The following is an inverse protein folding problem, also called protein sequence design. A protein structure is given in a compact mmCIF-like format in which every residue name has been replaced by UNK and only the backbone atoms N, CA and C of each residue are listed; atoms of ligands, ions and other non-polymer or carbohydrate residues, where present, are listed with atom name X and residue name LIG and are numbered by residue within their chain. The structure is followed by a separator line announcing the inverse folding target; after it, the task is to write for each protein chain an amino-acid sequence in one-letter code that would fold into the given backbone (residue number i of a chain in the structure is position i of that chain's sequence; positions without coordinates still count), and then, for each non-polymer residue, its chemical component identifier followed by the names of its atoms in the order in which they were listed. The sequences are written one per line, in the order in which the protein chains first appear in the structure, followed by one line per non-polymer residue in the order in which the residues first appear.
data_IF_521409539419
#
_entry.id   IF_521409539419
#
_cell.length_a   1.000
_cell.length_b   1.000
_cell.length_c   1.000
_cell.angle_alpha   90.00
_cell.angle_beta   90.00
_cell.angle_gamma   90.00
#
_symmetry.space_group_name_H-M   'P 1'
#
loop_
_entity.id
_entity.type
_entity.pdbx_description
1 polymer ?
#
# COMPACT_ATOMS: atom_id res chain seq x y z
N UNK A 1 12.68 14.86 37.18
CA UNK A 1 12.06 13.21 37.15
C UNK A 1 12.04 12.78 35.33
N UNK A 2 13.66 12.17 35.60
CA UNK A 2 13.58 11.55 33.94
C UNK A 2 12.86 10.47 33.47
N UNK A 3 11.57 10.27 32.95
CA UNK A 3 10.77 9.08 32.47
C UNK A 3 12.16 8.20 32.28
N UNK A 4 11.96 6.92 33.03
CA UNK A 4 12.88 5.79 32.63
C UNK A 4 11.85 5.48 31.04
N UNK A 5 12.90 6.14 30.09
CA UNK A 5 12.78 5.02 28.78
C UNK A 5 12.50 3.99 29.50
N UNK A 6 11.04 2.92 29.23
CA UNK A 6 11.66 1.44 29.02
C UNK A 6 12.57 0.90 27.88
N UNK A 7 13.62 0.18 28.45
CA UNK A 7 14.20 -0.29 27.29
C UNK A 7 12.81 -1.27 26.34
N UNK A 8 13.07 -0.51 25.18
CA UNK A 8 12.56 -1.43 24.40
C UNK A 8 13.42 -2.68 23.75
N UNK A 9 12.62 -3.73 24.03
CA UNK A 9 13.47 -5.27 23.93
C UNK A 9 13.01 -5.47 22.41
N UNK A 10 14.16 -5.90 21.68
CA UNK A 10 14.22 -6.75 20.32
C UNK A 10 14.23 -7.99 20.05
N UNK A 11 13.72 -8.76 19.24
CA UNK A 11 13.58 -9.98 18.60
C UNK A 11 14.98 -10.00 17.76
N UNK A 12 15.81 -10.86 18.07
CA UNK A 12 17.19 -10.70 17.57
C UNK A 12 17.42 -12.58 16.49
N UNK A 13 16.59 -12.84 15.38
CA UNK A 13 17.06 -14.00 14.93
C UNK A 13 18.18 -13.53 13.74
N UNK A 14 18.36 -14.67 13.04
CA UNK A 14 19.50 -14.76 12.08
C UNK A 14 19.25 -13.60 10.98
N UNK A 15 18.34 -13.30 10.21
CA UNK A 15 17.91 -11.93 9.84
C UNK A 15 17.98 -10.58 10.09
N UNK A 16 17.57 -10.65 11.63
CA UNK A 16 17.17 -9.38 12.41
C UNK A 16 18.47 -8.09 11.66
N UNK A 17 19.54 -8.39 11.42
CA UNK A 17 20.93 -7.48 10.90
C UNK A 17 20.72 -7.25 9.77
N UNK A 18 20.49 -8.11 8.81
CA UNK A 18 20.20 -7.82 7.01
C UNK A 18 18.74 -7.13 7.02
N UNK A 19 17.50 -7.28 7.55
CA UNK A 19 16.95 -6.43 7.73
C UNK A 19 17.00 -5.06 8.29
N UNK A 20 17.66 -5.00 9.30
CA UNK A 20 17.70 -3.59 9.69
C UNK A 20 18.31 -2.71 8.77
N UNK A 21 19.58 -3.10 7.84
CA UNK A 21 20.59 -2.68 6.87
C UNK A 21 19.50 -2.31 5.52
N UNK A 22 18.71 -3.10 5.30
CA UNK A 22 18.29 -2.95 4.36
C UNK A 22 16.72 -1.61 4.47
N UNK A 23 16.36 -1.60 5.38
CA UNK A 23 15.32 -0.98 6.05
C UNK A 23 15.55 0.18 6.34
N UNK A 24 16.80 0.10 7.13
CA UNK A 24 17.04 1.60 8.16
C UNK A 24 17.40 3.37 6.95
N UNK A 25 17.30 3.34 5.73
CA UNK A 25 17.19 4.28 5.09
C UNK A 25 15.41 4.37 4.28
N UNK A 26 14.90 3.39 4.91
CA UNK A 26 12.76 3.47 4.54
C UNK A 26 12.25 3.85 5.51
N UNK A 27 12.28 3.12 6.86
CA UNK A 27 11.60 2.57 7.63
C UNK A 27 12.35 4.10 8.87
N UNK A 28 11.63 4.75 9.56
CA UNK A 28 11.64 5.35 10.79
C UNK A 28 11.63 4.17 12.15
N UNK A 29 12.27 5.02 13.18
CA UNK A 29 12.68 3.89 14.45
C UNK A 29 11.28 3.40 14.79
N UNK A 30 10.60 4.07 14.87
CA UNK A 30 9.27 3.30 15.84
C UNK A 30 9.11 2.34 14.87
N UNK A 31 8.84 2.71 13.29
CA UNK A 31 8.40 1.51 12.71
C UNK A 31 9.21 0.23 12.53
N UNK A 32 10.74 0.50 12.66
CA UNK A 32 11.52 -0.49 12.70
C UNK A 32 12.01 -1.39 14.12
N UNK A 33 11.88 -0.57 15.24
CA UNK A 33 11.16 -1.23 16.85
C UNK A 33 10.30 -1.75 16.67
N UNK A 34 9.28 -1.58 16.10
CA UNK A 34 7.81 -2.49 15.72
C UNK A 34 7.84 -3.85 15.24
N UNK A 35 8.61 -3.79 13.79
CA UNK A 35 8.63 -4.67 13.29
C UNK A 35 9.72 -6.26 13.92
N UNK A 36 10.97 -5.71 14.26
CA UNK A 36 11.91 -6.26 15.47
C UNK A 36 11.12 -6.88 16.46
N UNK A 37 10.40 -6.45 16.91
CA UNK A 37 9.37 -7.22 18.16
C UNK A 37 8.44 -8.08 17.61
N UNK A 38 8.12 -8.46 16.52
CA UNK A 38 7.45 -9.51 15.97
C UNK A 38 8.92 -10.43 15.72
N UNK A 39 8.18 -11.80 15.24
CA UNK A 39 8.64 -13.22 15.14
C UNK A 39 9.64 -13.57 13.86
N UNK A 40 10.43 -14.40 13.67
CA UNK A 40 11.41 -14.43 12.74
C UNK A 40 10.66 -14.43 11.45
N UNK A 41 9.52 -15.22 11.58
CA UNK A 41 8.63 -15.22 10.01
C UNK A 41 7.94 -13.69 9.40
N UNK A 42 7.94 -13.16 10.26
CA UNK A 42 7.14 -11.29 10.24
C UNK A 42 8.15 -11.25 9.76
N UNK A 43 9.51 -10.72 10.33
CA UNK A 43 10.89 -10.15 10.63
C UNK A 43 11.37 -10.74 8.40
N UNK A 44 11.12 -12.23 8.12
CA UNK A 44 11.52 -12.48 7.29
C UNK A 44 10.54 -11.65 5.95
N UNK A 45 9.13 -11.80 6.33
CA UNK A 45 8.32 -11.39 5.07
C UNK A 45 8.59 -9.85 4.79
N UNK A 46 8.89 -9.04 6.06
CA UNK A 46 9.19 -7.56 5.55
C UNK A 46 10.43 -7.78 4.60
N UNK A 47 11.80 -8.56 5.34
CA UNK A 47 12.98 -8.02 4.59
C UNK A 47 12.64 -8.63 2.82
N UNK A 48 11.76 -9.79 2.77
CA UNK A 48 11.54 -9.98 1.24
C UNK A 48 10.75 -9.01 0.74
N UNK A 49 9.67 -8.24 1.19
CA UNK A 49 8.94 -6.86 0.84
C UNK A 49 10.17 -6.78 0.27
N UNK A 50 10.95 -5.82 0.87
CA UNK A 50 11.78 -4.77 0.98
C UNK A 50 12.34 -4.87 -0.21
N UNK A 51 13.52 -6.24 -0.35
CA UNK A 51 14.24 -6.75 -1.38
C UNK A 51 13.45 -6.46 -2.94
N UNK A 52 12.65 -7.42 -2.68
CA UNK A 52 10.96 -7.33 -4.09
C UNK A 52 11.10 -6.47 -4.75
N UNK A 53 10.74 -5.50 -3.36
CA UNK A 53 9.90 -4.27 -3.97
C UNK A 53 11.24 -3.10 -4.64
N UNK A 54 12.21 -3.01 -3.71
CA UNK A 54 13.74 -2.00 -4.31
C UNK A 54 14.56 -2.65 -4.78
N UNK A 55 14.74 -4.10 -5.03
CA UNK A 55 15.89 -4.62 -5.88
C UNK A 55 15.74 -5.63 -6.98
N UNK A 56 15.01 -6.19 -7.08
CA UNK A 56 13.89 -7.46 -7.90
C UNK A 56 12.94 -6.87 -8.77
N UNK A 57 12.46 -5.73 -8.45
CA UNK A 57 11.47 -5.60 -8.95
C UNK A 57 10.22 -6.84 -9.20
N UNK A 58 10.52 -7.63 -7.95
CA UNK A 58 9.43 -8.76 -8.28
C UNK A 58 7.49 -8.84 -7.55
N UNK A 59 7.70 -7.28 -7.55
CA UNK A 59 5.98 -6.59 -7.36
C UNK A 59 5.63 -5.65 -7.87
N UNK A 60 4.34 -5.95 -9.13
CA UNK A 60 4.39 -5.00 -9.67
C UNK A 60 3.02 -4.59 -9.53
N UNK A 61 1.92 -4.75 -8.54
CA UNK A 61 1.02 -4.20 -7.83
C UNK A 61 0.67 -4.74 -6.57
N UNK A 62 0.40 -3.73 -5.45
CA UNK A 62 -0.06 -3.82 -4.39
C UNK A 62 -1.44 -3.12 -4.64
N UNK A 63 -2.45 -4.03 -3.64
CA UNK A 63 -3.90 -3.67 -3.82
C UNK A 63 -4.92 -3.98 -1.94
N UNK A 64 -4.80 -2.62 -1.76
CA UNK A 64 -5.36 -2.64 -0.14
C UNK A 64 -7.13 -2.40 -0.29
N UNK A 65 -7.94 -3.45 0.24
CA UNK A 65 -8.90 -3.35 0.30
C UNK A 65 -10.18 -3.30 1.23
N UNK A 66 -11.01 -2.47 1.41
CA UNK A 66 -11.80 -2.26 2.17
C UNK A 66 -13.00 -2.87 2.11
N UNK A 67 -13.23 -3.39 2.73
CA UNK A 67 -14.24 -4.65 2.59
C UNK A 67 -15.71 -4.03 3.76
N UNK A 68 -15.57 -3.03 4.38
CA UNK A 68 -16.65 -2.83 5.29
C UNK A 68 -17.82 -2.48 5.55
N UNK A 69 -17.89 -1.99 3.76
CA UNK A 69 -19.77 -1.46 3.59
C UNK A 69 -20.01 -2.32 1.85
N UNK A 70 -19.25 -3.26 2.38
CA UNK A 70 -19.29 -4.29 0.72
C UNK A 70 -20.52 -5.20 1.95
N UNK A 71 -21.53 -5.73 1.13
CA UNK A 71 -22.58 -6.30 1.24
C UNK A 71 -23.34 -7.44 -0.28
N UNK A 72 -22.43 -8.75 0.13
CA UNK A 72 -22.81 -9.33 -1.33
C UNK A 72 -24.25 -9.33 -2.05
N UNK A 73 -24.19 -9.07 -3.37
CA UNK A 73 -25.75 -9.07 -3.89
C UNK A 73 -26.23 -7.71 -3.88
N UNK A 74 -25.87 -6.52 -2.93
CA UNK A 74 -26.48 -5.37 -3.34
C UNK A 74 -25.41 -4.54 -3.99
N UNK A 75 -24.29 -4.75 -4.12
CA UNK A 75 -23.60 -3.70 -4.92
C UNK A 75 -23.75 -3.18 -6.52
N UNK A 76 -25.13 -3.91 -7.00
CA UNK A 76 -25.88 -3.49 -8.14
C UNK A 76 -26.74 -2.36 -8.30
N UNK A 77 -27.14 -1.95 -6.91
CA UNK A 77 -28.29 -1.54 -6.74
C UNK A 77 -27.90 0.29 -6.05
N UNK A 78 -26.92 0.74 -5.95
CA UNK A 78 -26.62 1.77 -5.25
C UNK A 78 -26.13 1.46 -3.83
N UNK A 79 -25.61 0.86 -3.52
CA UNK A 79 -25.03 0.98 -2.04
C UNK A 79 -24.38 -0.66 -1.74
N UNK A 80 -23.30 -0.68 -0.85
CA UNK A 80 -22.78 -1.38 -0.06
C UNK A 80 -21.58 -1.72 -1.37
N UNK A 81 -20.49 -1.24 -1.47
CA UNK A 81 -19.57 -1.63 -2.33
C UNK A 81 -18.25 -1.70 -1.52
N UNK A 82 -17.96 -2.62 -1.98
CA UNK A 82 -15.75 -2.83 -1.49
C UNK A 82 -15.21 -1.75 -2.35
N UNK A 83 -14.00 -1.10 -1.58
CA UNK A 83 -12.99 -0.23 -2.09
C UNK A 83 -12.22 -0.24 -1.95
N UNK A 84 -11.06 -0.27 -2.99
CA UNK A 84 -9.49 -0.03 -3.06
C UNK A 84 -8.78 0.84 -2.97
N UNK A 85 -7.69 1.08 -2.36
CA UNK A 85 -6.58 1.49 -3.00
C UNK A 85 -5.26 0.49 -3.53
N UNK A 86 -5.02 0.94 -4.81
CA UNK A 86 -4.26 0.15 -6.10
C UNK A 86 -3.06 1.13 -6.53
N UNK A 87 -1.70 0.26 -5.89
CA UNK A 87 -0.89 0.73 -6.45
C UNK A 87 -0.27 -0.12 -7.12
N UNK A 88 0.10 0.46 -8.83
CA UNK A 88 1.14 -0.05 -9.69
C UNK A 88 2.10 0.91 -10.01
N UNK A 89 3.07 -0.65 -10.35
CA UNK A 89 4.62 0.29 -10.57
C UNK A 89 4.79 0.32 -12.27
N UNK A 90 5.14 1.56 -12.01
CA UNK A 90 5.85 2.29 -13.37
C UNK A 90 6.90 2.06 -13.95
N UNK A 91 7.41 1.23 -14.53
CA UNK A 91 8.85 0.83 -15.33
C UNK A 91 9.42 2.13 -15.91
N UNK A 92 8.29 3.05 -16.66
CA UNK A 92 8.92 4.14 -17.24
C UNK A 92 9.14 5.22 -16.17
N UNK A 93 8.74 5.61 -14.73
CA UNK A 93 8.99 6.45 -13.95
C UNK A 93 9.53 6.17 -12.69
N UNK A 94 9.81 4.74 -12.98
CA UNK A 94 10.23 4.38 -11.95
C UNK A 94 9.58 4.51 -10.15
N UNK A 95 8.29 4.57 -10.37
CA UNK A 95 7.43 5.05 -9.09
C UNK A 95 6.40 4.28 -9.20
N UNK A 96 5.25 4.42 -8.12
CA UNK A 96 4.04 3.77 -8.04
C UNK A 96 3.11 4.69 -7.90
N UNK A 97 2.11 4.62 -9.07
CA UNK A 97 1.13 5.13 -9.37
C UNK A 97 -0.37 4.70 -8.09
N UNK A 98 -0.69 5.46 -7.38
CA UNK A 98 -2.13 4.88 -6.86
C UNK A 98 -3.35 5.47 -7.69
N UNK A 99 -4.21 4.49 -7.69
CA UNK A 99 -5.37 4.50 -7.90
C UNK A 99 -6.59 4.55 -6.99
N UNK A 100 -7.72 4.42 -7.22
CA UNK A 100 -8.96 4.20 -6.19
C UNK A 100 -9.99 3.72 -7.21
N UNK A 101 -9.92 1.95 -6.37
CA UNK A 101 -10.88 1.34 -6.85
C UNK A 101 -12.46 0.94 -6.43
N UNK A 102 -13.13 0.38 -7.06
CA UNK A 102 -14.50 -0.01 -6.31
C UNK A 102 -15.21 -0.97 -7.11
N UNK A 103 -16.04 -1.81 -6.18
CA UNK A 103 -16.81 -3.14 -6.66
C UNK A 103 -17.96 -2.89 -7.45
N UNK A 104 -18.48 -1.10 -7.34
CA UNK A 104 -19.44 -0.53 -8.19
C UNK A 104 -19.08 -1.05 -9.30
N UNK A 105 -20.95 -0.74 -10.01
CA UNK A 105 -21.17 -0.70 -11.42
C UNK A 105 -21.17 0.65 -11.77
N UNK A 106 -20.86 1.87 -11.46
CA UNK A 106 -21.15 2.90 -11.54
C UNK A 106 -19.53 3.61 -11.71
N UNK A 107 -19.35 4.95 -12.52
CA UNK A 107 -18.53 5.55 -12.99
C UNK A 107 -18.44 6.40 -11.77
N UNK A 108 -16.26 5.67 -11.28
CA UNK A 108 -15.82 6.30 -10.16
C UNK A 108 -14.41 6.42 -10.71
N UNK A 109 -13.92 7.76 -9.83
CA UNK A 109 -12.91 8.84 -10.73
C UNK A 109 -11.61 7.58 -9.92
N UNK A 110 -10.56 7.12 -10.66
CA UNK A 110 -9.89 6.29 -9.90
C UNK A 110 -8.30 7.48 -9.39
N UNK A 111 -8.35 8.79 -9.63
CA UNK A 111 -7.90 9.97 -9.31
C UNK A 111 -8.18 10.36 -7.58
N UNK A 112 -9.68 10.71 -7.59
CA UNK A 112 -9.69 10.68 -6.24
C UNK A 112 -10.88 9.97 -5.75
N UNK A 113 -11.20 9.19 -6.04
CA UNK A 113 -12.14 7.97 -5.18
C UNK A 113 -13.75 8.63 -4.72
N UNK A 114 -13.98 9.35 -5.81
CA UNK A 114 -15.44 9.85 -5.74
C UNK A 114 -16.38 9.41 -6.78
N UNK A 115 -17.57 9.28 -6.37
CA UNK A 115 -18.88 8.71 -7.83
C UNK A 115 -19.25 9.58 -8.63
N UNK A 116 -18.47 10.32 -9.20
CA UNK A 116 -18.47 11.18 -10.68
C UNK A 116 -17.89 11.42 -11.23
N UNK A 117 -18.11 11.49 -12.70
CA UNK A 117 -17.27 11.71 -14.30
C UNK A 117 -15.97 12.49 -14.18
N UNK A 118 -14.75 12.36 -13.77
CA UNK A 118 -13.82 13.68 -13.89
C UNK A 118 -13.10 13.46 -14.90
N UNK A 119 -13.58 12.52 -15.96
CA UNK A 119 -12.61 12.42 -17.12
C UNK A 119 -13.18 13.72 -17.88
N UNK A 120 -11.47 14.26 -18.27
CA UNK A 120 -11.53 15.39 -19.45
C UNK A 120 -11.26 15.06 -21.35
N UNK A 121 -11.55 16.05 -21.90
CA UNK A 121 -11.58 15.41 -23.14
C UNK A 121 -10.99 16.57 -24.02
N UNK A 122 -10.32 16.73 -24.61
CA UNK A 122 -9.79 18.02 -25.63
C UNK A 122 -10.73 17.72 -26.47
N UNK A 123 -10.69 19.15 -27.27
CA UNK A 123 -11.53 19.38 -28.66
C UNK A 123 -11.97 18.11 -29.60
N UNK A 124 -10.86 17.56 -29.74
CA UNK A 124 -10.81 15.95 -30.86
C UNK A 124 -11.24 14.75 -29.85
N UNK A 125 -11.98 14.59 -28.77
CA UNK A 125 -12.68 13.81 -28.04
C UNK A 125 -11.45 12.70 -27.72
N UNK A 126 -10.46 13.38 -27.57
CA UNK A 126 -8.61 12.52 -27.09
C UNK A 126 -9.07 12.38 -25.57
N UNK A 127 -8.62 12.00 -24.73
CA UNK A 127 -8.76 11.51 -23.61
C UNK A 127 -7.42 12.71 -22.92
N UNK A 128 -7.88 13.86 -21.72
CA UNK A 128 -6.83 15.04 -21.65
C UNK A 128 -6.50 14.69 -20.47
N UNK A 129 -6.98 13.68 -19.23
CA UNK A 129 -6.72 13.41 -17.76
C UNK A 129 -8.05 13.58 -16.96
N UNK A 130 -7.63 13.81 -15.95
CA UNK A 130 -8.79 13.96 -14.92
C UNK A 130 -9.06 15.40 -14.24
N UNK A 131 -10.43 16.13 -14.59
CA UNK A 131 -10.81 17.51 -13.61
C UNK A 131 -9.91 17.58 -12.18
N UNK A 132 -10.29 16.72 -11.67
CA UNK A 132 -9.47 16.37 -9.99
C UNK A 132 -7.97 16.49 -9.71
N UNK A 133 -7.20 16.60 -10.61
CA UNK A 133 -5.64 16.68 -11.00
C UNK A 133 -4.98 15.15 -11.93
N UNK A 134 -4.29 14.70 -11.29
CA UNK A 134 -3.42 13.77 -11.42
C UNK A 134 -3.10 12.53 -10.75
N UNK A 135 -3.25 11.32 -10.97
CA UNK A 135 -2.52 10.00 -10.45
C UNK A 135 -1.33 10.32 -9.16
N UNK A 136 -2.07 10.48 -7.80
CA UNK A 136 -0.78 10.23 -7.02
C UNK A 136 0.27 8.90 -7.41
N UNK A 137 1.74 9.71 -7.14
CA UNK A 137 2.56 9.17 -7.44
C UNK A 137 3.43 8.74 -6.39
N UNK A 138 4.19 7.82 -6.01
CA UNK A 138 4.86 7.58 -5.01
C UNK A 138 6.52 6.62 -4.76
N UNK A 139 7.42 6.97 -4.35
CA UNK A 139 8.58 6.07 -4.41
C UNK A 139 8.26 4.43 -3.66
N UNK A 140 9.33 3.95 -4.51
CA UNK A 140 9.29 2.25 -3.67
C UNK A 140 9.20 2.76 -1.89
N UNK A 141 9.89 3.91 -1.25
CA UNK A 141 10.15 3.42 -0.03
C UNK A 141 9.12 4.07 0.32
N UNK A 142 8.42 5.15 -0.33
CA UNK A 142 6.81 5.27 0.52
C UNK A 142 5.86 3.94 0.42
N UNK A 143 5.87 3.40 -0.70
CA UNK A 143 4.77 2.06 -0.81
C UNK A 143 5.20 0.95 0.55
N UNK A 144 6.87 0.99 0.52
CA UNK A 144 6.92 0.19 1.65
C UNK A 144 6.38 0.12 2.85
N UNK A 145 6.76 1.65 3.24
CA UNK A 145 6.08 2.44 4.42
C UNK A 145 4.60 1.92 4.69
N UNK A 146 4.02 2.09 3.69
CA UNK A 146 2.64 2.12 3.95
C UNK A 146 2.29 0.58 3.75
N UNK A 147 2.84 -0.33 3.11
CA UNK A 147 2.53 -1.62 3.20
C UNK A 147 3.14 -1.98 4.91
N UNK A 148 4.35 -2.18 5.29
CA UNK A 148 4.57 -2.45 6.82
C UNK A 148 3.72 -1.72 7.92
N UNK A 149 3.78 -0.59 7.22
CA UNK A 149 2.18 -0.09 8.72
C UNK A 149 1.25 -1.11 8.68
N UNK A 150 0.54 -1.07 7.33
CA UNK A 150 -0.75 -2.29 7.60
C UNK A 150 -0.68 -3.58 8.24
N UNK A 151 0.76 -4.11 7.31
CA UNK A 151 1.38 -5.56 7.91
C UNK A 151 0.63 -5.20 9.48
N UNK A 152 1.76 -4.21 10.61
CA UNK A 152 1.76 -3.92 11.87
C UNK A 152 0.45 -4.24 12.38
N UNK A 153 -0.67 -3.38 11.64
CA UNK A 153 -1.83 -3.39 12.46
C UNK A 153 -3.23 -4.39 12.19
N UNK A 154 -2.44 -5.11 10.96
CA UNK A 154 -3.79 -6.27 10.48
C UNK A 154 -3.18 -7.49 10.71
N UNK A 155 -1.52 -7.52 11.35
CA UNK A 155 -1.08 -8.64 11.13
C UNK A 155 -0.98 -9.64 9.90
N UNK A 156 -0.93 -9.17 8.75
CA UNK A 156 -0.28 -9.60 7.38
C UNK A 156 -1.71 -10.17 7.17
N UNK A 157 -3.35 -9.31 6.66
CA UNK A 157 -4.32 -10.17 6.78
C UNK A 157 -4.34 -10.37 5.39
N UNK A 158 -3.95 -11.31 4.11
CA UNK A 158 -4.87 -11.85 2.97
C UNK A 158 -5.37 -11.07 2.75
N UNK A 159 -6.70 -11.27 3.50
CA UNK A 159 -8.10 -10.92 2.95
C UNK A 159 -8.41 -9.31 2.48
N UNK A 160 -7.32 -8.79 3.08
CA UNK A 160 -7.49 -7.25 2.89
C UNK A 160 -5.86 -6.42 2.33
N UNK A 161 -5.38 -7.07 1.96
CA UNK A 161 -4.04 -6.79 0.96
C UNK A 161 -4.06 -7.76 0.20
N UNK A 162 -3.56 -7.78 -1.15
CA UNK A 162 -3.46 -8.41 -2.38
C UNK A 162 -2.15 -7.73 -2.73
N UNK A 163 -0.73 -8.22 -2.68
CA UNK A 163 0.65 -8.40 -3.41
C UNK A 163 0.98 -8.65 -5.07
N UNK A 164 0.89 -8.58 -5.81
CA UNK A 164 0.97 -9.26 -6.80
C UNK A 164 2.62 -9.11 -7.11
N UNK A 165 3.30 -10.67 -7.52
CA UNK A 165 4.70 -10.84 -7.93
C UNK A 165 4.64 -10.68 -9.06
#
# INVERSE_FOLDING_TARGET
MEENKTKELINVFSNTYELICQAAHILDHESMTKVCQHDEDFQNRVLDLIVGICRTRAYTEVEFQDWSQYEEGKSSNGGCYMFSEHYYYSEQSDLWHKEYKTSADFEYCPVCGRFENHMKYNEDESFAGYSCGRYTVISAAKLINIVIQFMLDYKDDEKHMMIVK
#
